data_IF_110265134956
#
_entry.id   IF_110265134956
#
_cell.length_a   1.000
_cell.length_b   1.000
_cell.length_c   1.000
_cell.angle_alpha   90.00
_cell.angle_beta   90.00
_cell.angle_gamma   90.00
#
_symmetry.space_group_name_H-M   'P 1'
#
loop_
_entity.id
_entity.type
_entity.pdbx_description
1 polymer ?
#
# COMPACT_ATOMS: atom_id res chain seq x y z
N UNK A 1 -3.36 -38.83 0.15
CA UNK A 1 -1.55 -38.45 -0.68
C UNK A 1 -2.34 -37.12 0.65
N UNK A 2 -0.63 -36.53 1.05
CA UNK A 2 -1.11 -34.96 1.27
C UNK A 2 -1.59 -33.80 0.70
N UNK A 3 -2.42 -33.30 1.20
CA UNK A 3 -2.56 -32.03 0.37
C UNK A 3 -1.59 -31.29 -0.45
N UNK A 4 -2.01 -30.80 -1.62
CA UNK A 4 -0.80 -29.64 -2.10
C UNK A 4 -1.95 -28.43 -2.14
N UNK A 5 -0.98 -27.40 -1.40
CA UNK A 5 -1.22 -25.99 -1.57
C UNK A 5 -0.50 -25.09 -2.67
N UNK A 6 -1.26 -24.25 -2.86
CA UNK A 6 -0.68 -23.01 -3.61
C UNK A 6 -1.05 -21.74 -2.96
N UNK A 7 -0.21 -20.84 -3.19
CA UNK A 7 0.00 -19.78 -2.70
C UNK A 7 -0.51 -18.72 -3.48
N UNK A 8 -1.54 -17.72 -3.25
CA UNK A 8 -2.30 -16.87 -4.55
C UNK A 8 -1.75 -15.42 -3.55
N UNK A 9 -0.88 -14.54 -4.09
CA UNK A 9 -0.59 -12.95 -3.76
C UNK A 9 -0.80 -12.06 -4.49
N UNK A 10 -1.03 -11.02 -3.89
CA UNK A 10 -1.40 -9.83 -4.85
C UNK A 10 -0.74 -8.57 -3.91
N UNK A 11 -0.72 -7.08 -4.23
CA UNK A 11 -0.34 -6.30 -3.48
C UNK A 11 -0.89 -5.32 -3.25
N UNK A 12 -0.96 -4.57 -2.42
CA UNK A 12 -0.91 -3.25 -2.84
C UNK A 12 0.28 -2.07 -2.34
N UNK A 13 0.85 -1.32 -3.21
CA UNK A 13 1.95 -0.77 -2.86
C UNK A 13 1.65 0.94 -2.72
N UNK A 14 1.98 1.55 -1.58
CA UNK A 14 2.23 3.05 -1.59
C UNK A 14 2.98 2.99 -1.59
N UNK A 15 3.50 4.14 -3.04
CA UNK A 15 4.82 5.45 -2.91
C UNK A 15 4.30 6.52 -3.00
N UNK A 16 5.31 7.35 -1.72
CA UNK A 16 5.55 8.59 -1.85
C UNK A 16 6.17 9.67 -2.86
N UNK A 17 5.51 10.51 -2.95
CA UNK A 17 6.00 10.90 -4.55
C UNK A 17 6.98 12.28 -4.01
N UNK A 18 7.87 12.41 -5.02
CA UNK A 18 9.26 12.94 -4.53
C UNK A 18 8.63 15.03 -5.10
N UNK A 19 7.78 15.09 -4.90
CA UNK A 19 7.30 17.03 -4.88
C UNK A 19 7.81 17.49 -4.31
N UNK A 20 7.78 18.85 -4.08
CA UNK A 20 8.16 19.59 -3.28
C UNK A 20 7.17 20.21 -2.57
N UNK A 21 6.19 20.14 -3.01
CA UNK A 21 4.82 20.61 -1.94
C UNK A 21 4.24 19.16 -1.82
N UNK A 22 2.90 19.45 -0.98
CA UNK A 22 1.92 18.64 -1.18
C UNK A 22 0.81 18.29 -2.00
N UNK A 23 -0.29 17.17 -2.41
CA UNK A 23 -1.05 17.46 -3.19
C UNK A 23 -2.04 18.18 -3.51
N UNK A 24 -2.39 18.71 -2.38
CA UNK A 24 -3.72 19.85 -2.49
C UNK A 24 -3.66 21.57 -1.50
N UNK A 25 -1.80 21.44 -1.48
CA UNK A 25 -1.44 22.47 -0.93
C UNK A 25 0.16 22.94 -1.25
N UNK A 26 0.11 24.34 -0.72
CA UNK A 26 2.33 24.60 -0.89
C UNK A 26 2.61 23.73 0.50
N UNK A 27 2.59 23.39 1.40
CA UNK A 27 3.25 22.91 2.91
C UNK A 27 4.48 21.95 2.32
N UNK A 28 5.53 22.21 2.61
CA UNK A 28 6.72 21.41 2.23
C UNK A 28 6.55 19.86 2.64
N UNK A 29 7.16 18.69 1.63
CA UNK A 29 7.01 17.76 1.64
C UNK A 29 8.08 16.90 2.24
N UNK A 30 9.21 17.91 2.59
CA UNK A 30 10.70 17.25 3.24
C UNK A 30 10.51 16.18 4.27
N UNK A 31 11.08 15.34 4.27
CA UNK A 31 11.32 14.44 5.57
C UNK A 31 12.10 15.17 6.79
N UNK A 32 11.13 14.44 7.81
CA UNK A 32 12.43 15.18 9.58
C UNK A 32 12.41 16.48 9.70
N UNK A 33 11.04 17.26 9.55
CA UNK A 33 10.97 18.48 10.01
C UNK A 33 10.46 18.17 11.01
N UNK A 34 10.51 19.21 12.53
CA UNK A 34 9.55 19.12 13.84
C UNK A 34 8.35 19.52 13.70
N UNK A 35 7.71 18.32 14.11
CA UNK A 35 6.34 17.81 14.23
C UNK A 35 5.32 19.43 13.98
N UNK A 36 4.21 18.82 13.09
CA UNK A 36 2.97 20.06 13.15
C UNK A 36 3.47 20.98 12.57
N UNK A 37 4.97 21.27 11.58
CA UNK A 37 5.74 22.79 11.13
C UNK A 37 5.35 22.67 9.35
N UNK A 38 5.32 21.69 8.85
CA UNK A 38 5.14 21.56 7.28
C UNK A 38 3.40 21.36 7.43
N UNK A 39 2.63 22.47 7.88
CA UNK A 39 1.13 22.00 7.56
C UNK A 39 0.55 23.27 7.58
N UNK A 40 -0.86 23.34 6.89
CA UNK A 40 -1.84 24.55 6.52
C UNK A 40 -3.37 24.50 6.68
N UNK A 41 -4.27 25.21 6.30
CA UNK A 41 -5.67 24.92 6.70
C UNK A 41 -5.66 23.96 5.95
N UNK A 42 -5.44 23.77 4.74
CA UNK A 42 -5.65 22.96 3.70
C UNK A 42 -5.54 21.63 4.28
N UNK A 43 -3.97 20.98 4.74
CA UNK A 43 -3.69 19.88 4.59
C UNK A 43 -3.90 19.32 6.29
N UNK A 44 -4.72 20.36 7.25
CA UNK A 44 -5.29 19.68 8.17
C UNK A 44 -6.83 19.87 8.32
N UNK A 45 -7.42 19.99 7.01
CA UNK A 45 -8.83 19.88 7.00
C UNK A 45 -9.71 21.27 7.67
N UNK A 46 -8.87 22.19 7.27
CA UNK A 46 -10.09 23.66 8.11
C UNK A 46 -11.32 23.88 7.62
N UNK A 47 -12.38 24.35 8.07
CA UNK A 47 -13.62 24.72 7.55
C UNK A 47 -13.50 25.56 6.65
N UNK A 48 -13.60 25.53 5.48
CA UNK A 48 -13.81 26.20 4.80
C UNK A 48 -12.27 26.41 3.73
N UNK A 49 -11.27 25.54 3.99
CA UNK A 49 -10.12 25.36 3.00
C UNK A 49 -10.88 24.10 1.52
N UNK A 50 -10.36 24.52 0.77
CA UNK A 50 -10.56 23.81 -0.79
C UNK A 50 -8.85 23.63 -0.97
N UNK A 51 -9.17 22.51 -1.76
CA UNK A 51 -7.40 21.29 -2.74
C UNK A 51 -7.57 21.86 -3.83
N UNK A 52 -6.23 22.02 -4.10
CA UNK A 52 -5.69 22.48 -5.53
C UNK A 52 -4.44 21.66 -5.37
N UNK A 53 -5.07 20.78 -6.72
CA UNK A 53 -4.27 19.69 -7.12
C UNK A 53 -2.82 20.28 -7.90
N UNK A 54 -1.71 19.76 -7.15
CA UNK A 54 -0.39 19.84 -7.67
C UNK A 54 0.10 19.11 -9.09
N UNK A 55 -0.16 19.68 -9.90
CA UNK A 55 0.66 19.22 -11.59
C UNK A 55 1.47 18.01 -11.41
N UNK A 56 2.51 18.43 -10.83
CA UNK A 56 3.97 17.31 -10.78
C UNK A 56 3.31 16.09 -9.98
N UNK A 57 1.85 15.68 -9.34
CA UNK A 57 1.48 14.70 -8.86
C UNK A 57 1.15 13.78 -9.83
N UNK A 58 0.72 14.83 -11.01
CA UNK A 58 -0.59 14.22 -12.19
C UNK A 58 0.79 14.01 -13.30
N UNK A 59 1.76 14.57 -13.36
CA UNK A 59 2.92 14.35 -14.21
C UNK A 59 3.76 13.11 -13.73
N UNK A 60 4.38 12.61 -12.34
CA UNK A 60 4.68 11.52 -12.01
C UNK A 60 4.00 10.28 -11.91
N UNK A 61 2.68 10.56 -11.59
CA UNK A 61 1.66 9.33 -11.42
C UNK A 61 1.44 8.48 -12.83
N UNK A 62 1.63 9.69 -13.98
CA UNK A 62 1.23 9.03 -15.41
C UNK A 62 2.65 8.75 -16.19
N UNK A 63 3.68 9.47 -14.97
CA UNK A 63 5.01 8.57 -15.97
C UNK A 63 5.53 6.89 -15.46
N UNK A 64 4.90 6.29 -14.26
CA UNK A 64 4.55 5.63 -13.59
C UNK A 64 3.84 4.23 -13.71
N UNK A 65 2.78 5.09 -14.58
CA UNK A 65 1.31 4.54 -15.20
C UNK A 65 2.60 3.63 -16.54
N UNK A 66 2.82 4.86 -17.33
CA UNK A 66 3.41 4.35 -18.58
C UNK A 66 4.58 3.93 -18.86
N UNK A 67 5.59 3.68 -17.90
CA UNK A 67 6.66 2.78 -17.14
C UNK A 67 6.20 1.50 -17.12
N UNK A 68 5.11 1.30 -16.10
CA UNK A 68 4.40 0.00 -15.78
C UNK A 68 3.24 -0.57 -16.75
N UNK A 69 3.20 0.30 -17.98
CA UNK A 69 2.80 -0.62 -19.28
C UNK A 69 1.39 -0.61 -19.20
N UNK A 70 0.58 0.70 -18.27
CA UNK A 70 -0.79 0.97 -18.25
C UNK A 70 -1.44 1.52 -19.28
N UNK A 71 -2.60 2.03 -19.29
CA UNK A 71 -3.73 2.43 -20.21
C UNK A 71 -3.71 3.59 -19.25
N UNK A 72 -3.45 5.27 -19.08
CA UNK A 72 -3.68 5.87 -19.05
C UNK A 72 -5.45 6.16 -18.87
N UNK A 73 -6.04 7.04 -17.69
CA UNK A 73 -7.49 7.57 -17.78
C UNK A 73 -7.10 9.01 -18.30
N UNK A 74 -8.20 9.12 -19.48
CA UNK A 74 -7.95 10.53 -20.04
C UNK A 74 -9.09 11.40 -18.91
N UNK A 75 -10.02 10.89 -18.75
CA UNK A 75 -10.96 11.47 -17.39
C UNK A 75 -11.00 10.70 -16.49
N UNK A 76 -10.17 11.60 -15.37
CA UNK A 76 -10.28 11.34 -13.69
C UNK A 76 -10.55 12.03 -12.89
N UNK A 77 -11.08 11.57 -12.07
CA UNK A 77 -11.82 11.85 -10.84
C UNK A 77 -10.99 11.56 -9.36
N UNK A 78 -11.11 13.33 -8.41
CA UNK A 78 -10.74 12.09 -7.17
C UNK A 78 -12.72 12.15 -6.20
N UNK A 79 -12.13 10.79 -5.46
CA UNK A 79 -13.43 10.54 -5.07
C UNK A 79 -13.02 10.86 -3.05
N UNK A 80 -14.01 10.60 -2.09
CA UNK A 80 -13.52 10.43 -0.73
C UNK A 80 -13.68 9.21 -0.11
N UNK A 81 -12.54 8.74 0.37
CA UNK A 81 -13.07 7.86 1.56
C UNK A 81 -13.07 8.22 2.53
N UNK A 82 -14.35 7.99 3.21
CA UNK A 82 -14.87 8.58 4.75
C UNK A 82 -14.53 7.47 5.58
N UNK A 83 -13.92 8.41 6.86
CA UNK A 83 -13.12 7.28 8.06
C UNK A 83 -12.64 7.86 8.88
N UNK A 84 -12.81 8.20 10.40
CA UNK A 84 -12.53 9.06 11.67
C UNK A 84 -11.71 8.30 12.15
N UNK A 85 -10.35 8.82 12.18
CA UNK A 85 -9.11 8.08 12.73
C UNK A 85 -8.27 9.68 12.96
N UNK A 86 -7.28 9.78 14.33
CA UNK A 86 -7.06 11.23 14.80
C UNK A 86 -5.68 11.45 13.39
N UNK A 87 -5.38 10.56 13.20
CA UNK A 87 -4.54 10.99 11.63
C UNK A 87 -4.99 11.70 10.14
N UNK A 88 -6.13 10.89 10.07
CA UNK A 88 -7.13 11.62 9.07
C UNK A 88 -7.63 13.36 9.94
N UNK A 89 -7.37 14.58 9.68
CA UNK A 89 -7.80 15.27 10.15
C UNK A 89 -9.13 16.12 9.64
N UNK A 90 -9.48 15.41 8.12
CA UNK A 90 -10.53 15.73 7.47
C UNK A 90 -11.63 14.65 7.71
N UNK A 91 -11.51 14.17 8.41
CA UNK A 91 -12.21 12.62 8.29
C UNK A 91 -12.63 12.24 7.09
N UNK A 92 -11.90 11.99 6.02
CA UNK A 92 -11.91 11.82 5.03
C UNK A 92 -10.56 11.99 4.07
N UNK A 93 -10.43 10.88 3.01
CA UNK A 93 -9.00 10.77 2.53
C UNK A 93 -9.35 10.94 1.17
N UNK A 94 -8.69 12.06 0.14
CA UNK A 94 -8.91 12.19 -1.21
C UNK A 94 -8.21 11.01 -1.64
N UNK A 95 -8.67 10.54 -2.56
CA UNK A 95 -8.52 9.54 -3.40
C UNK A 95 -9.10 9.00 -4.52
N UNK A 96 -8.95 7.94 -5.53
CA UNK A 96 -9.55 7.95 -6.56
C UNK A 96 -10.36 6.55 -6.60
N UNK A 97 -11.38 6.06 -6.69
CA UNK A 97 -12.23 5.01 -6.87
C UNK A 97 -12.80 4.27 -8.29
N UNK A 98 -13.38 5.00 -8.65
CA UNK A 98 -14.05 5.05 -10.24
C UNK A 98 -13.24 5.36 -11.37
N UNK A 99 -12.28 6.59 -11.37
CA UNK A 99 -11.79 6.76 -12.20
C UNK A 99 -10.78 7.01 -11.84
N UNK A 100 -9.50 6.03 -11.75
CA UNK A 100 -8.13 5.92 -10.90
C UNK A 100 -7.17 6.28 -12.54
N UNK A 101 -6.15 7.19 -12.02
CA UNK A 101 -5.47 7.61 -13.09
C UNK A 101 -4.23 6.16 -14.07
N UNK A 102 -4.79 5.41 -13.91
CA UNK A 102 -3.88 4.38 -14.32
C UNK A 102 -4.37 3.11 -13.95
N UNK A 103 -4.53 2.33 -15.28
CA UNK A 103 -5.47 0.66 -14.96
C UNK A 103 -4.53 -0.93 -16.29
N UNK A 104 -5.10 -1.63 -15.47
CA UNK A 104 -4.41 -2.69 -16.89
C UNK A 104 -3.15 -2.78 -17.49
N UNK A 105 -1.81 -2.53 -16.32
CA UNK A 105 -0.47 -2.70 -16.80
C UNK A 105 -0.30 -3.66 -16.55
N UNK A 106 1.39 -3.86 -16.13
CA UNK A 106 2.08 -4.95 -15.82
C UNK A 106 3.18 -4.53 -15.65
N UNK A 107 4.21 -5.61 -14.70
CA UNK A 107 5.43 -5.42 -14.33
C UNK A 107 5.86 -6.85 -14.54
N UNK A 108 7.29 -7.03 -15.72
CA UNK A 108 7.93 -8.66 -16.03
C UNK A 108 8.95 -8.55 -14.82
N UNK A 109 8.79 -9.37 -14.18
CA UNK A 109 9.75 -10.02 -13.26
C UNK A 109 10.68 -11.93 -13.79
N UNK A 110 11.51 -11.71 -13.47
CA UNK A 110 12.49 -12.68 -13.25
C UNK A 110 13.09 -13.54 -12.38
N UNK A 111 12.69 -14.77 -12.09
CA UNK A 111 13.12 -15.77 -10.80
C UNK A 111 13.28 -16.84 -11.51
N UNK A 112 14.75 -17.14 -11.51
CA UNK A 112 15.53 -18.10 -11.99
C UNK A 112 15.34 -17.97 -13.38
N UNK A 113 14.85 -18.69 -14.22
CA UNK A 113 15.13 -18.92 -15.50
C UNK A 113 13.86 -18.62 -16.24
N UNK A 114 12.94 -18.17 -15.13
CA UNK A 114 11.43 -18.19 -15.24
C UNK A 114 11.13 -16.67 -15.59
N UNK A 115 10.47 -16.00 -16.45
CA UNK A 115 9.67 -14.56 -16.69
C UNK A 115 8.51 -14.68 -16.41
N UNK A 116 7.83 -13.89 -16.00
CA UNK A 116 6.60 -14.13 -15.75
C UNK A 116 6.22 -12.11 -15.73
N UNK A 117 4.84 -11.90 -16.26
CA UNK A 117 4.45 -11.08 -16.31
C UNK A 117 3.22 -10.80 -15.07
N UNK A 118 3.31 -9.58 -13.75
CA UNK A 118 2.08 -9.62 -12.71
C UNK A 118 1.89 -8.21 -13.51
N UNK A 119 0.18 -8.41 -13.32
CA UNK A 119 -0.63 -7.49 -13.86
C UNK A 119 -0.70 -6.53 -13.13
N UNK A 120 -0.91 -5.31 -13.11
CA UNK A 120 -1.03 -4.35 -12.23
C UNK A 120 -3.41 -3.62 -12.71
N UNK A 121 -3.80 -4.05 -11.37
CA UNK A 121 -5.42 -3.64 -11.83
C UNK A 121 -5.81 -2.60 -12.27
N UNK A 122 -5.21 -1.69 -10.83
CA UNK A 122 -5.04 -0.35 -11.14
C UNK A 122 -3.99 0.74 -10.58
N UNK A 123 -3.98 2.10 -10.64
CA UNK A 123 -3.01 2.74 -9.96
C UNK A 123 -3.64 4.34 -10.16
N UNK A 124 -3.76 4.44 -8.79
CA UNK A 124 -4.70 6.06 -8.53
C UNK A 124 -3.82 6.82 -7.29
N UNK A 125 -3.84 7.87 -7.73
CA UNK A 125 -3.63 9.00 -6.46
C UNK A 125 -4.41 9.16 -5.36
N UNK A 126 -3.20 9.65 -4.01
CA UNK A 126 -4.22 10.02 -2.86
C UNK A 126 -3.23 10.71 -1.87
N UNK A 127 -4.01 11.13 -1.03
CA UNK A 127 -2.77 11.84 0.02
C UNK A 127 -2.80 10.77 1.19
N UNK A 128 -1.12 10.94 1.55
CA UNK A 128 -0.97 10.46 2.94
C UNK A 128 -1.71 10.84 3.98
N UNK A 129 -1.82 10.32 5.56
CA UNK A 129 -2.30 10.54 6.74
C UNK A 129 -1.26 11.30 7.06
N UNK A 130 -1.46 11.75 8.72
CA UNK A 130 -0.97 11.85 9.60
C UNK A 130 -0.26 10.80 10.54
N UNK A 131 1.05 11.51 10.65
CA UNK A 131 1.37 10.42 11.65
C UNK A 131 1.30 10.53 13.16
N UNK A 132 0.83 8.76 14.17
CA UNK A 132 0.37 8.56 14.78
C UNK A 132 1.79 8.58 16.13
N UNK A 133 2.31 8.49 17.28
CA UNK A 133 3.78 8.16 17.58
C UNK A 133 2.40 8.07 19.71
N UNK A 134 2.34 6.84 19.44
CA UNK A 134 1.86 6.06 21.04
C UNK A 134 3.07 6.37 21.64
N UNK A 135 2.93 6.89 23.32
CA UNK A 135 3.69 7.12 24.31
C UNK A 135 2.87 5.38 25.24
N UNK A 136 4.35 4.77 25.61
CA UNK A 136 3.81 3.79 25.98
C UNK A 136 4.10 3.89 27.82
N UNK A 137 4.07 5.19 28.04
CA UNK A 137 3.99 5.24 29.46
C UNK A 137 2.74 6.08 29.83
N UNK A 138 2.69 6.93 29.35
CA UNK A 138 1.20 7.29 29.18
C UNK A 138 0.30 7.20 28.20
N UNK A 139 -1.09 7.02 28.45
CA UNK A 139 -2.07 6.13 27.36
C UNK A 139 -2.60 7.92 26.89
N UNK A 140 -1.32 8.00 26.12
CA UNK A 140 -1.45 9.50 25.01
C UNK A 140 -1.51 9.18 23.90
N UNK A 141 -2.04 9.81 22.71
CA UNK A 141 -0.93 9.58 21.69
C UNK A 141 -0.92 11.20 20.73
N UNK A 142 0.60 11.13 20.78
CA UNK A 142 1.03 12.56 19.65
C UNK A 142 0.41 12.25 18.24
N UNK A 143 0.02 13.17 17.96
CA UNK A 143 -0.23 13.74 16.25
C UNK A 143 0.31 14.29 15.65
N UNK A 144 1.27 13.75 14.56
CA UNK A 144 1.92 15.16 13.31
C UNK A 144 1.65 15.24 12.01
N UNK A 145 0.84 16.06 11.98
CA UNK A 145 0.89 16.25 10.56
C UNK A 145 1.32 16.90 9.27
N UNK A 146 2.51 16.81 10.11
CA UNK A 146 3.76 16.82 8.70
C UNK A 146 3.61 15.85 7.06
N UNK A 147 3.32 14.76 7.49
CA UNK A 147 3.44 13.99 6.78
C UNK A 147 1.43 13.97 5.86
N UNK A 148 0.77 14.34 6.51
CA UNK A 148 -0.75 14.83 6.18
C UNK A 148 -1.14 15.28 4.67
N UNK A 149 -1.35 14.66 3.55
CA UNK A 149 -1.41 15.50 2.65
C UNK A 149 0.24 15.20 1.61
N UNK A 150 1.08 14.31 2.20
CA UNK A 150 1.87 13.82 0.96
C UNK A 150 1.43 13.21 -0.09
N UNK A 151 1.86 13.20 -1.33
CA UNK A 151 1.48 12.49 -2.41
C UNK A 151 1.71 11.41 -2.39
N UNK A 152 0.59 10.39 -2.51
CA UNK A 152 0.58 8.89 -2.60
C UNK A 152 0.69 8.62 -4.18
N UNK A 153 1.27 7.21 -4.42
CA UNK A 153 0.49 6.60 -6.10
C UNK A 153 0.42 5.17 -4.90
N UNK A 154 -1.29 4.48 -4.78
CA UNK A 154 -1.81 3.41 -4.64
C UNK A 154 -1.49 2.42 -6.33
N UNK A 155 -0.86 1.50 -5.70
CA UNK A 155 -0.13 0.37 -6.87
C UNK A 155 -0.96 -0.75 -6.72
N UNK A 156 -2.08 -1.40 -7.09
CA UNK A 156 -2.80 -2.57 -7.04
C UNK A 156 -2.37 -3.44 -7.80
N UNK A 157 -1.72 -4.61 -7.65
CA UNK A 157 -1.34 -5.80 -8.16
C UNK A 157 -2.77 -6.78 -8.56
N UNK A 158 -2.63 -7.51 -9.42
CA UNK A 158 -3.64 -8.50 -9.70
C UNK A 158 -2.82 -9.64 -8.85
N UNK A 159 -3.77 -10.74 -8.49
CA UNK A 159 -3.52 -11.89 -7.67
C UNK A 159 -2.67 -13.21 -8.49
N UNK A 160 -1.44 -12.37 -9.10
CA UNK A 160 -0.67 -13.22 -9.79
C UNK A 160 0.40 -14.15 -9.63
N UNK A 161 1.17 -13.45 -8.30
CA UNK A 161 2.45 -13.84 -7.49
C UNK A 161 1.95 -15.42 -6.75
N UNK A 162 3.14 -16.30 -6.45
CA UNK A 162 2.51 -17.29 -6.09
C UNK A 162 3.88 -17.35 -5.16
N UNK A 163 4.90 -16.47 -4.80
CA UNK A 163 5.61 -17.13 -4.05
C UNK A 163 6.65 -16.22 -3.35
N UNK A 164 7.29 -15.59 -2.34
CA UNK A 164 7.98 -14.66 -1.62
C UNK A 164 8.86 -14.56 -2.46
N UNK A 165 9.71 -15.08 -3.50
CA UNK A 165 10.78 -14.62 -4.06
C UNK A 165 10.00 -13.91 -5.25
N UNK A 166 8.83 -13.89 -6.17
CA UNK A 166 7.86 -13.68 -7.04
C UNK A 166 8.13 -12.06 -6.45
N UNK A 167 7.33 -11.90 -5.08
CA UNK A 167 6.97 -11.00 -4.06
C UNK A 167 8.37 -9.63 -4.24
N UNK A 168 9.29 -10.16 -4.13
CA UNK A 168 10.35 -9.59 -3.92
C UNK A 168 10.76 -9.28 -5.15
N UNK A 169 10.75 -9.65 -6.59
CA UNK A 169 11.51 -9.70 -7.66
C UNK A 169 10.35 -8.73 -8.57
N UNK A 170 8.97 -8.35 -8.28
CA UNK A 170 8.33 -7.54 -8.27
C UNK A 170 8.29 -6.41 -8.10
N UNK A 171 8.43 -6.28 -6.47
CA UNK A 171 8.52 -4.92 -5.60
C UNK A 171 9.97 -4.44 -5.86
N UNK A 172 11.38 -5.22 -5.92
CA UNK A 172 12.40 -4.33 -7.03
C UNK A 172 12.47 -3.87 -7.99
N UNK A 173 12.11 -4.56 -8.79
CA UNK A 173 11.74 -4.26 -10.43
C UNK A 173 10.96 -2.63 -10.28
N UNK A 174 9.48 -2.63 -9.07
CA UNK A 174 9.28 -1.56 -9.50
C UNK A 174 9.91 0.00 -8.61
N UNK A 175 10.28 -0.88 -7.85
CA UNK A 175 11.19 0.31 -7.07
C UNK A 175 12.02 0.68 -7.95
N UNK A 176 13.22 0.34 -8.61
CA UNK A 176 14.21 0.62 -9.58
C UNK A 176 13.50 1.82 -10.88
N UNK A 177 12.35 1.40 -11.13
CA UNK A 177 11.27 1.84 -12.31
C UNK A 177 10.89 3.45 -12.23
N UNK A 178 10.33 3.64 -10.68
CA UNK A 178 10.18 4.49 -9.77
C UNK A 178 11.44 5.48 -9.71
N UNK A 179 12.36 4.86 -9.28
CA UNK A 179 13.66 5.62 -9.03
C UNK A 179 14.09 6.24 -10.37
N UNK A 180 14.41 5.31 -11.14
CA UNK A 180 14.48 5.90 -12.76
C UNK A 180 13.93 7.17 -13.07
N UNK A 181 12.66 7.19 -12.74
CA UNK A 181 11.54 8.21 -13.25
C UNK A 181 12.08 9.42 -12.31
N UNK A 182 12.91 9.42 -11.31
CA UNK A 182 12.67 10.42 -10.24
C UNK A 182 11.12 10.69 -9.51
N UNK A 183 10.22 9.78 -9.11
CA UNK A 183 9.26 9.95 -9.01
C UNK A 183 9.27 9.91 -7.96
N UNK A 184 10.21 8.77 -6.90
CA UNK A 184 10.26 8.67 -5.79
C UNK A 184 11.11 8.23 -5.05
N UNK A 185 12.18 8.01 -3.97
CA UNK A 185 13.40 7.13 -3.63
C UNK A 185 13.11 6.59 -3.01
N UNK A 186 11.69 6.05 -2.88
CA UNK A 186 11.45 4.44 -2.41
C UNK A 186 12.26 3.60 -1.08
N UNK A 187 12.25 4.39 -0.33
CA UNK A 187 12.94 4.52 1.16
C UNK A 187 11.97 3.49 2.10
N UNK A 188 12.02 2.29 2.22
CA UNK A 188 10.90 1.38 2.89
C UNK A 188 11.67 1.92 4.15
N UNK A 189 12.42 2.22 4.64
CA UNK A 189 12.45 3.03 6.14
C UNK A 189 12.39 4.26 6.45
N UNK A 190 12.50 5.20 5.81
CA UNK A 190 11.63 5.78 5.43
C UNK A 190 10.58 5.97 5.32
N UNK A 191 9.63 4.90 4.95
CA UNK A 191 7.89 4.87 4.38
C UNK A 191 7.73 5.57 3.18
N UNK A 192 8.68 5.92 2.78
CA UNK A 192 8.59 6.54 0.75
C UNK A 192 7.87 5.03 0.01
N UNK A 193 8.28 4.10 0.58
CA UNK A 193 7.86 2.95 -0.31
C UNK A 193 6.83 2.02 0.58
N UNK A 194 5.79 1.33 0.89
CA UNK A 194 5.07 0.53 1.44
C UNK A 194 4.52 -0.45 1.05
N UNK A 195 4.59 -1.83 1.43
CA UNK A 195 3.82 -3.03 0.90
C UNK A 195 2.58 -3.95 1.79
N UNK A 196 1.20 -3.18 1.55
CA UNK A 196 0.75 -5.01 2.01
C UNK A 196 0.37 -5.84 0.86
N UNK A 197 0.27 -6.90 1.75
CA UNK A 197 0.57 -8.29 1.31
C UNK A 197 -0.99 -8.75 1.30
N UNK A 198 -1.95 -9.17 0.36
CA UNK A 198 -2.99 -9.90 0.21
C UNK A 198 -2.55 -11.77 0.13
N UNK A 199 -2.83 -12.16 0.94
CA UNK A 199 -2.25 -13.77 0.57
C UNK A 199 -3.56 -14.42 1.01
N UNK A 200 -3.89 -15.82 0.00
CA UNK A 200 -5.15 -16.69 0.56
C UNK A 200 -3.59 -18.11 -0.33
N UNK A 201 -4.66 -19.37 0.40
CA UNK A 201 -4.00 -20.59 -0.02
C UNK A 201 -5.03 -21.65 -0.19
N UNK A 202 -4.92 -22.14 -1.34
CA UNK A 202 -6.18 -22.61 -1.94
C UNK A 202 -4.90 -24.17 -2.46
N UNK A 203 -6.22 -25.59 -2.58
CA UNK A 203 -5.87 -26.67 -2.97
C UNK A 203 -5.20 -26.42 -4.75
N UNK A 204 -4.19 -27.60 -4.80
CA UNK A 204 -3.73 -27.24 -5.86
C UNK A 204 -4.32 -27.87 -7.27
N UNK A 205 -5.03 -27.06 -8.17
CA UNK A 205 -5.33 -27.43 -8.90
C UNK A 205 -6.94 -26.92 -8.97
N UNK A 206 -7.21 -26.48 -8.25
CA UNK A 206 -8.60 -25.64 -7.79
C UNK A 206 -8.81 -24.11 -8.29
N UNK A 207 -9.56 -23.63 -9.22
CA UNK A 207 -9.61 -22.37 -9.85
C UNK A 207 -10.51 -21.63 -8.88
N UNK A 208 -10.89 -22.08 -7.59
CA UNK A 208 -11.49 -21.01 -6.83
C UNK A 208 -10.60 -20.03 -5.47
N UNK A 209 -10.76 -19.32 -5.39
CA UNK A 209 -9.44 -18.71 -4.83
C UNK A 209 -9.91 -19.03 -3.16
N UNK A 210 -8.94 -19.23 -2.24
CA UNK A 210 -9.16 -19.47 -0.64
C UNK A 210 -9.28 -17.77 -0.19
N UNK A 211 -9.78 -17.60 0.91
CA UNK A 211 -9.84 -16.53 1.89
C UNK A 211 -9.01 -15.52 2.09
N UNK A 212 -8.57 -14.72 1.81
CA UNK A 212 -7.78 -13.64 1.90
C UNK A 212 -7.49 -13.23 3.30
N UNK A 213 -6.42 -12.90 3.67
CA UNK A 213 -6.10 -11.87 4.52
C UNK A 213 -4.69 -10.74 4.22
N UNK A 214 -4.69 -9.80 4.93
CA UNK A 214 -3.99 -9.06 4.75
C UNK A 214 -3.10 -8.49 5.77
N UNK A 215 -1.49 -8.69 5.27
CA UNK A 215 -0.71 -8.74 6.37
C UNK A 215 -0.15 -7.00 5.94
N UNK A 216 0.29 -6.45 7.12
CA UNK A 216 0.75 -5.13 7.37
C UNK A 216 1.73 -4.75 8.30
N UNK A 217 2.27 -3.93 8.48
CA UNK A 217 3.92 -3.74 9.03
C UNK A 217 4.92 -4.58 8.45
N UNK A 218 5.13 -4.61 7.35
CA UNK A 218 6.11 -4.66 6.17
C UNK A 218 7.29 -4.08 5.83
N UNK A 219 8.29 -3.85 7.17
CA UNK A 219 9.35 -2.52 6.81
C UNK A 219 10.31 -3.23 6.23
N UNK A 220 11.03 -4.41 5.53
CA UNK A 220 12.08 -4.97 4.33
C UNK A 220 11.21 -5.67 3.98
N UNK A 221 12.46 -5.98 2.84
CA UNK A 221 11.97 -6.94 1.79
C UNK A 221 12.12 -8.21 2.82
N UNK A 222 12.90 -8.74 3.46
CA UNK A 222 13.16 -9.78 4.52
C UNK A 222 12.31 -9.85 5.02
N UNK A 223 11.47 -8.96 5.63
CA UNK A 223 10.56 -8.87 6.98
C UNK A 223 8.70 -9.81 5.82
N UNK A 224 8.96 -9.24 4.75
CA UNK A 224 7.67 -9.59 3.63
C UNK A 224 7.90 -10.80 3.09
N UNK A 225 9.22 -11.23 2.67
CA UNK A 225 9.36 -12.73 2.49
C UNK A 225 8.85 -13.96 3.46
N UNK A 226 9.41 -13.21 5.13
CA UNK A 226 9.18 -13.45 5.95
C UNK A 226 7.38 -13.89 6.39
N UNK A 227 7.32 -12.78 6.38
CA UNK A 227 5.45 -12.83 6.51
C UNK A 227 4.82 -13.75 5.89
N UNK A 228 5.37 -13.71 4.40
CA UNK A 228 4.66 -14.59 3.33
C UNK A 228 4.65 -16.07 3.71
N UNK A 229 5.68 -16.45 4.48
CA UNK A 229 5.91 -17.69 4.52
C UNK A 229 4.88 -18.09 5.87
N UNK A 230 5.27 -17.26 7.18
CA UNK A 230 4.55 -17.85 7.81
C UNK A 230 3.28 -17.52 8.21
N UNK A 231 2.74 -16.69 7.26
CA UNK A 231 0.77 -16.50 7.05
C UNK A 231 0.59 -17.80 6.11
N UNK A 232 1.54 -17.98 5.05
CA UNK A 232 0.68 -19.49 4.59
C UNK A 232 0.92 -20.63 5.40
N UNK A 233 2.23 -20.56 5.83
CA UNK A 233 2.22 -21.93 6.92
C UNK A 233 0.78 -21.94 7.73
N UNK A 234 0.80 -20.44 8.37
CA UNK A 234 -0.35 -20.44 9.38
C UNK A 234 -1.65 -21.45 8.86
N UNK A 235 -2.28 -20.51 7.44
CA UNK A 235 -3.61 -21.02 6.44
C UNK A 235 -3.46 -22.39 6.18
N UNK A 236 -2.38 -23.01 5.96
CA UNK A 236 -2.09 -24.57 5.76
C UNK A 236 -2.66 -25.21 7.17
N UNK A 237 -2.22 -24.90 7.95
CA UNK A 237 -2.22 -25.83 9.37
C UNK A 237 -3.96 -25.33 9.88
N UNK A 238 -4.43 -24.39 9.69
CA UNK A 238 -5.81 -24.15 9.98
C UNK A 238 -6.60 -25.09 8.72
N UNK A 239 -6.40 -25.07 7.65
CA UNK A 239 -7.30 -25.92 6.48
C UNK A 239 -7.07 -27.16 6.86
N UNK A 240 -5.78 -27.58 6.69
CA UNK A 240 -5.57 -29.26 7.41
C UNK A 240 -6.16 -29.45 8.53
N UNK A 241 -6.25 -28.69 9.29
CA UNK A 241 -7.30 -28.77 10.95
C UNK A 241 -8.82 -28.83 10.85
N UNK A 242 -8.95 -28.41 9.47
CA UNK A 242 -10.61 -28.46 9.17
C UNK A 242 -11.14 -27.45 9.53
N UNK A 243 -10.48 -25.93 9.75
CA UNK A 243 -10.89 -24.45 10.40
C UNK A 243 -10.90 -24.04 9.13
N UNK A 244 -11.51 -23.40 9.35
CA UNK A 244 -11.76 -22.16 8.07
C UNK A 244 -10.91 -20.56 8.10
N UNK A 245 -9.85 -20.33 7.45
CA UNK A 245 -9.55 -18.97 7.48
C UNK A 245 -10.20 -18.01 7.51
N UNK A 246 -10.26 -16.89 8.29
CA UNK A 246 -11.22 -15.71 8.41
C UNK A 246 -10.30 -14.21 7.27
N UNK A 247 -11.17 -13.63 6.97
CA UNK A 247 -11.04 -12.24 6.19
C UNK A 247 -10.73 -11.60 7.19
N UNK A 248 -9.01 -11.33 7.63
CA UNK A 248 -8.57 -10.00 8.58
C UNK A 248 -7.49 -9.24 7.90
N UNK A 249 -7.52 -8.49 8.91
CA UNK A 249 -5.89 -7.54 8.49
C UNK A 249 -4.72 -8.13 9.62
N UNK A 250 -3.74 -8.31 9.65
CA UNK A 250 -3.02 -8.84 10.29
C UNK A 250 -1.84 -8.08 10.00
N UNK A 251 -1.32 -7.86 11.31
CA UNK A 251 -0.51 -6.97 11.92
C UNK A 251 1.09 -7.89 11.90
N UNK A 252 2.26 -8.25 11.15
CA UNK A 252 3.55 -8.80 11.37
C UNK A 252 4.33 -8.25 12.46
N UNK A 253 4.62 -8.88 13.00
CA UNK A 253 5.60 -9.12 14.51
C UNK A 253 7.38 -9.82 13.74
N UNK A 254 8.28 -9.00 13.27
CA UNK A 254 9.19 -9.48 12.63
C UNK A 254 10.70 -10.05 13.93
N UNK A 255 10.12 -9.81 14.87
CA UNK A 255 11.26 -10.08 15.84
C UNK A 255 10.58 -11.91 16.84
N UNK A 256 8.91 -11.91 16.48
CA UNK A 256 8.45 -13.59 16.98
C UNK A 256 8.31 -13.82 15.84
N UNK A 257 8.29 -13.44 14.28
CA UNK A 257 7.94 -14.33 13.39
C UNK A 257 6.43 -14.86 13.54
N UNK A 258 5.79 -14.19 13.90
CA UNK A 258 4.40 -14.27 13.76
C UNK A 258 3.68 -13.13 13.81
N UNK A 259 2.27 -13.56 13.09
CA UNK A 259 1.10 -12.62 13.31
C UNK A 259 0.22 -12.38 13.99
N UNK A 260 -0.63 -11.21 14.45
CA UNK A 260 -1.68 -11.52 14.84
C UNK A 260 -2.70 -10.31 14.44
N UNK A 261 -3.59 -10.84 14.56
CA UNK A 261 -5.05 -10.03 14.10
C UNK A 261 -5.26 -8.90 14.67
N UNK A 262 -5.54 -7.52 13.85
CA UNK A 262 -5.49 -6.04 14.01
C UNK A 262 -6.81 -6.26 14.44
N UNK A 263 -7.27 -4.77 15.41
CA UNK A 263 -8.71 -4.55 15.36
C UNK A 263 -9.85 -4.05 14.26
N UNK A 264 -10.43 -4.69 14.14
CA UNK A 264 -11.49 -3.95 12.94
C UNK A 264 -11.62 -2.68 12.66
N UNK A 265 -10.93 -1.49 12.26
CA UNK A 265 -11.18 -0.35 11.96
C UNK A 265 -13.04 -0.43 11.56
N UNK A 266 -13.21 0.48 11.61
CA UNK A 266 -15.45 1.09 12.12
C UNK A 266 -15.08 1.20 10.45
N UNK A 267 -16.05 0.43 9.35
CA UNK A 267 -15.92 0.04 8.18
C UNK A 267 -16.19 1.79 7.81
N UNK A 268 -15.24 1.61 7.07
CA UNK A 268 -15.11 2.88 5.97
C UNK A 268 -16.05 2.80 4.89
N UNK A 269 -17.09 4.20 5.02
CA UNK A 269 -18.33 4.19 4.17
C UNK A 269 -17.24 5.33 3.01
N UNK A 270 -17.80 4.86 1.52
CA UNK A 270 -17.22 5.77 0.62
C UNK A 270 -18.30 6.48 0.08
#
# INVERSE_FOLDING_TARGET
MAKQYETVIGLEVHVELATKTKIFCGCSTQFGGAPNTHTCPVCTGMPGSLPVLNRQVVEYAMGIGLATHCDITRVCKFDRKNYFYPDNPQNYQISQLYLPIARNGYVEIEVGDTKKKIRIHEMHMEEDAGKLIHDEWDDTSLVDYNRSGVPLVEIVSEPDMRSSEEVIAYLEKLRTTIQYLGASDCKLQEGSIRADVNLSVREMGTSEFGTRTEMKNLNSFKAIARAIEGERERQIELLEAGKKVVQETRRWDDNKESSHAMRSKEDAQD
#
